data_IF_571735170537
#
_entry.id   IF_571735170537
#
_cell.length_a   1.000
_cell.length_b   1.000
_cell.length_c   1.000
_cell.angle_alpha   90.00
_cell.angle_beta   90.00
_cell.angle_gamma   90.00
#
_symmetry.space_group_name_H-M   'P 1'
#
loop_
_entity.id
_entity.type
_entity.pdbx_description
1 polymer ?
#
# COMPACT_ATOMS: atom_id res chain seq x y z
N UNK A 1 8.46 -17.33 8.93
CA UNK A 1 8.75 -18.22 10.08
C UNK A 1 8.35 -18.98 10.88
N UNK A 2 7.11 -18.01 12.24
CA UNK A 2 6.27 -19.08 12.82
C UNK A 2 5.09 -19.83 12.46
N UNK A 3 4.77 -19.81 11.21
CA UNK A 3 3.86 -20.69 10.81
C UNK A 3 4.58 -21.98 10.24
N UNK A 4 5.75 -21.85 10.14
CA UNK A 4 6.22 -23.37 10.12
C UNK A 4 7.01 -24.07 11.31
N UNK A 5 6.85 -23.00 11.90
CA UNK A 5 8.30 -23.41 13.02
C UNK A 5 7.23 -24.17 14.28
N UNK A 6 5.97 -23.60 14.99
CA UNK A 6 5.21 -22.90 15.76
C UNK A 6 5.73 -21.98 16.98
N UNK A 7 7.43 -21.36 16.88
CA UNK A 7 7.66 -21.09 18.00
C UNK A 7 7.83 -20.27 18.62
N UNK A 8 6.80 -19.94 19.41
CA UNK A 8 6.50 -19.08 20.59
C UNK A 8 7.20 -17.93 21.03
N UNK A 9 8.25 -18.05 20.94
CA UNK A 9 9.02 -16.81 20.69
C UNK A 9 8.98 -15.87 19.61
N UNK A 10 9.02 -16.92 18.50
CA UNK A 10 8.92 -15.85 17.38
C UNK A 10 7.57 -14.87 17.60
N UNK A 11 6.49 -15.39 17.56
CA UNK A 11 5.09 -15.39 18.08
C UNK A 11 4.67 -13.80 18.59
N UNK A 12 5.54 -13.53 20.24
CA UNK A 12 5.54 -12.65 21.43
C UNK A 12 5.89 -12.19 20.12
N UNK A 13 7.33 -12.18 19.46
CA UNK A 13 7.94 -10.36 19.15
C UNK A 13 7.13 -10.48 17.70
N UNK A 14 6.72 -10.61 16.84
CA UNK A 14 6.22 -10.28 15.78
C UNK A 14 4.50 -9.67 16.13
N UNK A 15 4.33 -10.07 17.04
CA UNK A 15 3.16 -9.42 17.78
C UNK A 15 3.31 -7.90 18.52
N UNK A 16 4.53 -7.79 19.27
CA UNK A 16 4.97 -7.14 19.60
C UNK A 16 5.53 -5.65 19.20
N UNK A 17 5.89 -6.18 17.63
CA UNK A 17 5.98 -5.36 16.72
C UNK A 17 4.54 -4.91 15.96
N UNK A 18 3.79 -5.65 16.10
CA UNK A 18 2.83 -4.80 15.44
C UNK A 18 1.84 -3.79 16.70
N UNK A 19 2.07 -4.74 17.31
CA UNK A 19 1.22 -4.05 18.89
C UNK A 19 2.13 -2.49 18.65
N UNK A 20 3.26 -2.21 18.41
CA UNK A 20 3.72 -0.91 18.47
C UNK A 20 3.81 -0.06 17.13
N UNK A 21 3.40 -0.75 15.87
CA UNK A 21 3.27 -0.32 14.95
C UNK A 21 1.72 0.35 15.20
N UNK A 22 0.86 -0.25 15.34
CA UNK A 22 -0.59 0.23 15.51
C UNK A 22 -0.97 1.44 16.79
N UNK A 23 0.00 1.60 17.69
CA UNK A 23 -0.09 2.21 18.46
C UNK A 23 0.71 3.94 18.14
N UNK A 24 1.63 3.83 17.15
CA UNK A 24 1.74 4.59 16.17
C UNK A 24 0.75 5.29 15.36
N UNK A 25 0.22 4.09 14.12
CA UNK A 25 -0.61 4.38 13.45
C UNK A 25 -1.94 5.37 13.93
N UNK A 26 -2.47 4.75 15.17
CA UNK A 26 -3.62 4.98 15.99
C UNK A 26 -3.15 6.94 16.58
N UNK A 27 -2.00 7.29 17.06
CA UNK A 27 -1.89 8.24 17.85
C UNK A 27 -1.67 9.68 16.00
N UNK A 28 -0.68 9.03 15.01
CA UNK A 28 -0.82 9.74 13.97
C UNK A 28 -2.91 9.80 13.40
N UNK A 29 -3.32 8.83 13.40
CA UNK A 29 -4.45 9.10 13.76
C UNK A 29 -5.40 9.34 12.23
N UNK A 30 -4.42 9.03 10.99
CA UNK A 30 -4.47 9.14 9.92
C UNK A 30 -4.67 8.00 8.86
N UNK A 31 -4.40 6.87 9.26
CA UNK A 31 -4.38 5.62 8.16
C UNK A 31 -2.67 5.47 8.07
N UNK A 32 -2.23 7.09 8.13
CA UNK A 32 -0.52 6.87 7.46
C UNK A 32 0.40 5.97 8.39
N UNK A 33 1.66 5.22 8.17
CA UNK A 33 2.53 4.41 8.83
C UNK A 33 3.41 4.57 7.99
N UNK A 34 4.30 5.04 8.57
CA UNK A 34 5.98 5.37 8.45
C UNK A 34 6.98 5.75 9.31
N UNK A 35 8.34 5.69 9.30
CA UNK A 35 9.21 6.36 9.83
C UNK A 35 10.17 7.90 9.52
N UNK A 36 9.03 8.45 8.22
CA UNK A 36 9.17 9.35 7.70
C UNK A 36 8.00 9.98 7.27
N UNK A 37 8.41 11.37 7.27
CA UNK A 37 7.41 12.35 7.06
C UNK A 37 6.60 12.37 6.09
N UNK A 38 5.34 12.41 5.40
CA UNK A 38 4.39 12.31 4.31
C UNK A 38 4.87 13.68 3.58
N UNK A 39 6.14 14.54 3.52
CA UNK A 39 6.78 15.44 2.98
C UNK A 39 7.71 14.56 1.85
N UNK A 40 7.88 13.15 2.20
CA UNK A 40 8.77 12.29 1.16
C UNK A 40 7.34 11.88 0.06
N UNK A 41 6.48 12.17 0.29
CA UNK A 41 5.25 11.71 -1.01
C UNK A 41 4.88 13.13 -1.47
N UNK A 42 4.89 13.94 -1.31
CA UNK A 42 4.52 15.46 -1.99
C UNK A 42 6.22 15.93 -2.54
N UNK A 43 6.98 15.32 -2.23
CA UNK A 43 8.88 15.54 -2.89
C UNK A 43 7.84 14.17 -4.21
N UNK A 44 7.81 13.34 -4.29
CA UNK A 44 7.60 12.15 -4.79
C UNK A 44 6.42 12.43 -5.59
N UNK A 45 5.56 13.13 -5.53
CA UNK A 45 4.62 13.41 -6.25
C UNK A 45 4.35 14.99 -7.42
N UNK A 46 5.99 15.65 -7.02
CA UNK A 46 6.56 16.25 -7.75
C UNK A 46 7.23 15.85 -8.67
N UNK A 47 7.76 14.69 -8.88
CA UNK A 47 8.93 14.09 -9.48
C UNK A 47 9.87 15.02 -9.25
N UNK A 48 10.16 15.28 -7.75
CA UNK A 48 11.94 15.33 -7.29
C UNK A 48 12.47 14.05 -6.40
N UNK A 49 13.62 14.85 -6.58
CA UNK A 49 14.60 13.15 -6.17
C UNK A 49 14.13 12.86 -4.75
N UNK A 50 13.82 11.31 -4.33
CA UNK A 50 13.43 10.89 -3.14
C UNK A 50 14.07 9.70 -2.90
N UNK A 51 14.37 8.87 -1.73
CA UNK A 51 14.47 7.42 -1.75
C UNK A 51 13.16 6.28 -1.48
N UNK A 52 12.57 6.28 -2.86
CA UNK A 52 11.83 5.02 -2.56
C UNK A 52 10.42 4.84 -1.54
N UNK A 53 9.72 6.34 -1.43
CA UNK A 53 9.11 5.95 -0.28
C UNK A 53 7.81 5.28 -0.27
N UNK A 54 7.14 5.04 -2.01
CA UNK A 54 6.44 3.73 -1.71
C UNK A 54 6.63 2.31 -1.49
N UNK A 55 8.27 2.18 -2.17
CA UNK A 55 8.58 0.87 -1.87
C UNK A 55 8.97 0.77 0.06
N UNK A 56 8.98 1.81 0.37
CA UNK A 56 9.17 1.28 1.93
C UNK A 56 7.42 1.78 2.63
N UNK A 57 6.65 1.60 1.99
CA UNK A 57 4.90 1.46 2.34
C UNK A 57 4.73 0.16 1.52
N UNK A 58 5.22 -0.34 0.90
CA UNK A 58 5.25 -1.60 0.43
C UNK A 58 5.60 -2.72 1.15
N UNK A 59 6.60 -2.67 1.97
CA UNK A 59 6.97 -3.85 2.95
C UNK A 59 6.33 -3.35 4.01
N UNK A 60 5.51 -2.90 4.57
CA UNK A 60 4.79 -2.25 6.00
C UNK A 60 3.48 -2.83 5.01
N UNK A 61 2.73 -2.65 3.88
CA UNK A 61 1.81 -3.51 3.88
C UNK A 61 1.47 -4.59 3.85
N UNK A 62 3.27 -5.10 3.40
CA UNK A 62 3.31 -6.39 2.73
C UNK A 62 3.52 -7.34 3.76
N UNK A 63 4.25 -7.34 5.15
CA UNK A 63 4.77 -7.64 6.36
C UNK A 63 3.36 -7.55 7.41
N UNK A 64 2.13 -6.37 7.05
CA UNK A 64 0.96 -6.57 7.65
C UNK A 64 -0.04 -7.47 6.90
N UNK A 65 -0.02 -7.87 5.92
CA UNK A 65 -0.82 -8.58 5.04
C UNK A 65 -0.30 -10.40 5.90
N UNK A 66 0.61 -10.52 5.67
CA UNK A 66 1.68 -11.77 5.88
C UNK A 66 1.50 -11.64 7.75
N UNK A 67 1.01 -11.04 8.34
CA UNK A 67 0.81 -11.03 9.77
C UNK A 67 -0.66 -11.71 9.93
N UNK A 68 -1.72 -10.99 9.11
CA UNK A 68 -2.71 -11.59 8.86
C UNK A 68 -2.88 -12.73 8.46
N UNK A 69 -2.34 -13.40 7.40
CA UNK A 69 -2.20 -14.36 6.43
C UNK A 69 -1.88 -15.81 7.14
N UNK A 70 -0.66 -15.72 7.55
CA UNK A 70 0.54 -16.22 8.25
C UNK A 70 0.26 -16.05 9.45
N UNK A 71 0.08 -15.22 10.12
CA UNK A 71 0.68 -14.40 11.74
C UNK A 71 -0.72 -14.99 12.80
N UNK A 72 -1.88 -15.03 12.32
CA UNK A 72 -3.09 -15.12 12.62
C UNK A 72 -3.45 -13.88 13.38
N UNK A 73 -3.21 -12.78 13.08
CA UNK A 73 -3.24 -11.57 13.43
C UNK A 73 -3.82 -10.60 12.88
N UNK A 74 -5.29 -10.80 13.45
CA UNK A 74 -6.68 -9.97 12.54
C UNK A 74 -6.09 -8.51 12.94
N UNK A 75 -5.44 -7.79 13.43
CA UNK A 75 -5.31 -6.21 14.15
C UNK A 75 -4.61 -6.07 12.98
N UNK A 76 -3.36 -7.23 12.30
CA UNK A 76 -2.73 -6.44 11.22
C UNK A 76 -3.46 -6.12 9.77
N UNK A 77 -4.60 -6.76 9.34
CA UNK A 77 -5.38 -6.58 8.83
C UNK A 77 -6.10 -5.26 8.83
N UNK A 78 -6.85 -4.86 9.92
CA UNK A 78 -7.38 -3.67 9.89
C UNK A 78 -6.44 -2.16 9.36
N UNK A 79 -5.12 -2.20 10.12
CA UNK A 79 -4.01 -1.25 10.06
C UNK A 79 -3.42 -1.53 8.82
N UNK A 80 -3.25 -2.49 7.82
CA UNK A 80 -3.35 -2.63 6.42
C UNK A 80 -4.16 -2.00 5.09
N UNK A 81 -5.55 -2.52 6.16
CA UNK A 81 -6.97 -1.44 5.27
C UNK A 81 -7.00 -0.30 5.40
N UNK A 82 -6.38 -0.19 6.36
CA UNK A 82 -6.68 2.05 7.03
C UNK A 82 -5.13 2.50 6.04
N UNK A 83 -4.16 1.97 5.94
CA UNK A 83 -3.42 2.54 5.36
C UNK A 83 -3.38 2.08 3.76
N UNK A 84 -3.87 1.26 3.08
CA UNK A 84 -4.67 1.28 1.69
C UNK A 84 -5.24 2.02 1.51
N UNK A 85 -5.79 2.53 2.70
CA UNK A 85 -7.21 3.91 2.09
C UNK A 85 -6.32 4.73 2.20
N UNK A 86 -5.81 5.38 2.93
CA UNK A 86 -4.47 6.29 3.15
C UNK A 86 -4.17 6.70 1.57
N UNK A 87 -3.64 6.25 0.76
CA UNK A 87 -2.17 6.27 0.04
C UNK A 87 -3.33 5.91 -1.26
N UNK A 88 -4.54 5.35 -1.50
CA UNK A 88 -5.37 5.15 -2.14
C UNK A 88 -6.37 6.50 -2.56
N UNK A 89 -6.45 6.89 -1.35
CA UNK A 89 -7.13 8.38 -1.29
C UNK A 89 -5.99 9.85 -1.64
N UNK A 90 -5.08 9.42 -1.49
CA UNK A 90 -3.69 10.37 -1.98
C UNK A 90 -3.25 10.17 -3.76
N UNK A 91 -3.38 8.89 -4.04
CA UNK A 91 -2.83 8.66 -5.39
C UNK A 91 -4.27 9.37 -6.18
N UNK A 92 -5.13 9.02 -5.86
CA UNK A 92 -6.88 9.71 -6.35
C UNK A 92 -6.47 11.38 -6.58
N UNK A 93 -6.23 11.89 -5.63
CA UNK A 93 -6.32 13.33 -5.28
C UNK A 93 -5.40 13.70 -6.11
N UNK A 94 -4.46 12.83 -6.00
CA UNK A 94 -2.95 13.27 -6.89
C UNK A 94 -3.36 13.77 -8.89
N UNK A 95 -4.12 12.38 -8.71
CA UNK A 95 -4.78 12.21 -10.05
C UNK A 95 -5.15 13.46 -10.85
N UNK A 96 -6.44 13.36 -9.48
CA UNK A 96 -7.18 14.38 -9.63
C UNK A 96 -6.74 15.73 -9.66
N UNK A 97 -5.64 16.48 -9.12
CA UNK A 97 -5.15 17.58 -9.05
C UNK A 97 -4.23 17.29 -10.70
N UNK A 98 -3.21 16.89 -10.83
CA UNK A 98 -2.79 16.85 -11.55
C UNK A 98 -2.94 16.18 -13.14
N UNK A 99 -2.75 14.48 -13.48
CA UNK A 99 -3.44 14.05 -14.28
C UNK A 99 -3.00 12.75 -14.18
N UNK A 100 -3.35 11.93 -14.24
CA UNK A 100 -3.23 10.43 -14.70
C UNK A 100 -1.91 10.09 -15.42
N UNK A 101 -1.39 10.51 -16.16
CA UNK A 101 -0.06 11.03 -17.27
C UNK A 101 1.08 11.51 -16.37
N UNK A 102 0.99 12.44 -15.59
CA UNK A 102 1.42 13.09 -14.47
C UNK A 102 1.79 11.83 -13.29
N UNK A 103 0.66 11.10 -12.45
CA UNK A 103 1.41 9.94 -11.46
C UNK A 103 1.77 9.19 -12.58
N UNK A 104 2.13 8.74 -13.66
CA UNK A 104 2.85 7.74 -14.06
C UNK A 104 4.50 7.89 -14.58
N UNK A 105 4.46 9.99 -14.38
CA UNK A 105 6.06 10.24 -14.29
C UNK A 105 6.75 10.28 -12.71
N UNK A 106 5.66 10.21 -12.21
CA UNK A 106 6.03 9.83 -10.82
C UNK A 106 6.72 8.52 -9.82
N UNK A 107 5.75 7.61 -10.79
CA UNK A 107 6.22 6.51 -10.90
C UNK A 107 7.03 5.45 -11.53
N UNK A 108 8.08 6.38 -12.17
CA UNK A 108 9.73 6.58 -12.28
C UNK A 108 10.84 5.86 -11.47
N UNK A 109 9.70 6.63 -10.07
CA UNK A 109 11.08 6.22 -8.43
C UNK A 109 10.29 4.44 -8.30
N UNK A 110 10.63 4.45 -7.50
CA UNK A 110 10.86 2.45 -7.18
C UNK A 110 9.82 2.78 -6.18
N UNK A 111 8.64 1.60 -6.72
CA UNK A 111 7.39 1.31 -5.58
C UNK A 111 7.31 0.13 -5.32
N UNK A 112 8.58 -0.80 -5.70
CA UNK A 112 8.41 -2.13 -4.99
C UNK A 112 7.18 -3.01 -5.87
N UNK A 113 6.69 -3.76 -5.11
CA UNK A 113 5.47 -4.65 -5.21
C UNK A 113 4.13 -4.17 -4.90
N UNK A 114 3.81 -2.79 -4.97
CA UNK A 114 2.46 -2.66 -4.53
C UNK A 114 1.39 -2.92 -5.10
N UNK A 115 1.34 -3.00 -6.39
CA UNK A 115 -0.18 -3.95 -6.98
C UNK A 115 0.15 -5.81 -6.18
N UNK A 116 0.92 -6.31 -6.01
CA UNK A 116 0.86 -7.38 -5.71
C UNK A 116 -0.01 -7.49 -4.26
N UNK A 117 0.45 -6.92 -3.50
CA UNK A 117 0.02 -6.52 -2.17
C UNK A 117 -1.15 -6.12 -1.61
N UNK A 118 -1.66 -5.49 -2.42
CA UNK A 118 -2.61 -4.51 -2.95
C UNK A 118 -3.83 -5.66 -3.68
N UNK A 119 -3.49 -6.44 -4.45
CA UNK A 119 -3.99 -7.88 -5.15
C UNK A 119 -4.45 -8.40 -3.82
N UNK A 120 -3.41 -8.67 -3.07
CA UNK A 120 -3.37 -9.72 -2.02
C UNK A 120 -4.68 -9.39 -1.05
N UNK A 121 -4.49 -7.67 -0.32
CA UNK A 121 -5.29 -7.21 0.39
C UNK A 121 -6.94 -7.53 -0.16
N UNK A 122 -6.42 -6.89 -1.02
CA UNK A 122 -8.39 -7.36 -2.00
C UNK A 122 -8.91 -8.44 -2.11
N UNK A 123 -8.17 -9.89 -1.96
CA UNK A 123 -8.57 -10.93 -1.90
C UNK A 123 -9.13 -11.54 -1.03
N UNK A 124 -8.52 -11.18 0.21
CA UNK A 124 -8.44 -11.66 1.23
C UNK A 124 -9.15 -10.38 2.37
N UNK A 125 -9.95 -9.39 1.53
CA UNK A 125 -11.00 -8.57 2.48
C UNK A 125 -12.30 -8.78 1.74
N UNK A 126 -12.32 -9.61 0.32
CA UNK A 126 -13.58 -9.94 -0.44
C UNK A 126 -15.06 -9.51 -0.47
N UNK A 127 -15.20 -8.16 0.65
CA UNK A 127 -16.63 -8.12 1.00
C UNK A 127 -16.92 -6.97 1.79
N UNK A 128 -16.22 -5.70 2.14
CA UNK A 128 -16.15 -4.85 2.95
C UNK A 128 -16.53 -3.51 1.95
N UNK A 129 -16.34 -3.42 0.76
CA UNK A 129 -15.91 -2.30 -0.33
C UNK A 129 -17.12 -1.85 -1.18
N UNK A 130 -18.03 -1.93 -0.73
CA UNK A 130 -19.40 -1.12 -1.33
C UNK A 130 -19.75 -0.03 -1.72
N UNK A 131 -18.13 0.79 -1.64
CA UNK A 131 -17.96 2.61 -0.88
C UNK A 131 -17.46 3.15 -1.20
N UNK A 132 -15.82 2.70 -1.03
CA UNK A 132 -14.66 3.52 -1.66
C UNK A 132 -13.31 2.72 -1.66
N UNK A 133 -13.03 3.20 -2.59
CA UNK A 133 -12.19 2.71 -3.98
C UNK A 133 -10.40 2.83 -3.81
N UNK A 134 -9.68 2.94 -3.04
CA UNK A 134 -8.35 3.01 -3.10
C UNK A 134 -7.60 1.55 -3.42
N UNK A 135 -8.16 0.66 -3.16
CA UNK A 135 -7.48 -0.88 -3.46
C UNK A 135 -8.24 -1.18 -4.69
N UNK A 136 -8.93 -0.41 -5.68
CA UNK A 136 -9.49 -0.90 -6.39
C UNK A 136 -9.03 -0.12 -7.38
N UNK A 137 -8.96 1.05 -7.10
CA UNK A 137 -8.11 2.22 -8.69
C UNK A 137 -6.32 1.95 -8.52
N UNK A 138 -5.85 1.64 -7.38
CA UNK A 138 -4.69 1.21 -7.77
C UNK A 138 -4.24 0.17 -8.69
N UNK A 139 -4.79 -1.08 -8.78
CA UNK A 139 -4.43 -2.04 -9.23
C UNK A 139 -5.04 -2.06 -11.15
N UNK A 140 -6.70 -1.18 -10.66
CA UNK A 140 -7.24 -1.01 -11.92
C UNK A 140 -6.05 -0.59 -12.78
N UNK A 141 -5.52 0.83 -12.17
CA UNK A 141 -4.49 1.76 -13.48
C UNK A 141 -3.52 1.47 -13.95
N UNK A 142 -3.07 0.53 -12.67
CA UNK A 142 -1.69 -0.27 -12.96
C UNK A 142 -1.58 -1.83 -13.62
N UNK A 143 -3.11 -2.40 -13.71
CA UNK A 143 -3.28 -3.43 -14.48
C UNK A 143 -3.63 -2.70 -16.24
N UNK A 144 -4.31 -1.85 -16.17
CA UNK A 144 -4.47 -1.24 -17.28
C UNK A 144 -3.00 -0.10 -17.96
N UNK A 145 -1.94 -0.08 -17.14
CA UNK A 145 -0.57 0.24 -17.74
C UNK A 145 0.32 -1.00 -18.39
N UNK A 146 0.21 -2.31 -17.24
CA UNK A 146 0.73 -3.62 -17.60
C UNK A 146 0.12 -3.92 -19.46
N UNK A 147 -0.72 -3.39 -19.52
CA UNK A 147 -1.68 -4.10 -20.44
C UNK A 147 -0.91 -2.66 -21.79
N UNK A 148 -1.23 -1.96 -21.28
CA UNK A 148 -0.77 -0.81 -22.41
C UNK A 148 0.65 -1.13 -22.41
N UNK A 149 1.53 -1.43 -21.90
CA UNK A 149 2.82 -2.05 -22.17
C UNK A 149 3.20 -2.95 -23.21
N UNK A 150 2.51 -3.93 -23.06
CA UNK A 150 2.42 -5.32 -24.14
C UNK A 150 1.45 -5.13 -24.96
N UNK A 151 0.28 -4.25 -25.29
CA UNK A 151 -0.03 -4.17 -26.25
C UNK A 151 -0.28 -2.78 -27.14
N UNK A 152 0.44 -1.52 -26.48
CA UNK A 152 -0.25 -0.34 -27.33
C UNK A 152 -1.62 0.33 -27.30
N UNK A 153 -2.18 -0.25 -26.58
CA UNK A 153 -3.58 0.06 -26.45
C UNK A 153 -4.01 1.74 -25.84
N UNK A 154 -4.05 2.18 -27.27
CA UNK A 154 -4.21 3.86 -26.25
C UNK A 154 -5.88 4.24 -25.45
N UNK A 155 -6.36 3.10 -25.28
CA UNK A 155 -7.92 2.99 -24.98
C UNK A 155 -7.77 3.64 -23.34
N UNK A 156 -6.65 3.39 -22.83
CA UNK A 156 -6.60 4.55 -21.59
C UNK A 156 -5.07 5.38 -21.25
N UNK A 157 -5.55 6.05 -22.02
CA UNK A 157 -4.19 6.81 -22.53
C UNK A 157 -4.88 8.48 -21.64
N UNK A 158 -6.44 8.40 -21.36
CA UNK A 158 -7.23 10.02 -20.86
C UNK A 158 -7.59 9.88 -19.98
#
# INVERSE_FOLDING_TARGET
MWAATENGTIRERMSAVVDALDECQKKIGTGYLSAFSTEEFDLYEEVKAVWAPYYTIHKILAGLVDQYLFGTNAKALDMAIWMAEYFGNRVIDNIKKRSIAWHWEAMNEETGGMNDVLYTLYTVTADLLSGFHGNTHIPIVVGAQKRYEITGDLLYKD
#
